data_IF_840087576600
#
_entry.id   IF_840087576600
#
_cell.length_a   1.000
_cell.length_b   1.000
_cell.length_c   1.000
_cell.angle_alpha   90.00
_cell.angle_beta   90.00
_cell.angle_gamma   90.00
#
_symmetry.space_group_name_H-M   'P 1'
#
loop_
_entity.id
_entity.type
_entity.pdbx_description
1 polymer ?
#
# COMPACT_ATOMS: atom_id res chain seq x y z
N UNK A 1 -24.96 3.61 17.23
CA UNK A 1 -23.98 2.58 16.51
C UNK A 1 -23.60 3.53 15.37
N UNK A 2 -21.98 3.42 14.72
CA UNK A 2 -22.05 3.70 14.03
C UNK A 2 -22.00 2.86 12.74
N UNK A 3 -22.31 3.42 11.70
CA UNK A 3 -22.21 2.22 10.87
C UNK A 3 -21.47 1.66 10.11
N UNK A 4 -21.42 0.51 9.66
CA UNK A 4 -20.02 -0.08 9.31
C UNK A 4 -18.65 0.16 8.58
N UNK A 5 -19.35 1.52 7.71
CA UNK A 5 -18.21 2.00 6.90
C UNK A 5 -18.07 3.37 7.32
N UNK A 6 -18.80 3.80 8.58
CA UNK A 6 -18.58 4.70 9.62
C UNK A 6 -17.21 4.76 10.51
N UNK A 7 -17.12 3.65 10.50
CA UNK A 7 -15.88 2.83 11.73
C UNK A 7 -14.39 2.37 10.93
N UNK A 8 -14.77 2.10 9.41
CA UNK A 8 -13.74 1.30 8.74
C UNK A 8 -13.07 2.28 8.57
N UNK A 9 -11.53 1.93 9.08
CA UNK A 9 -10.05 1.98 8.61
C UNK A 9 -9.80 2.68 7.42
N UNK A 10 -9.21 3.47 6.61
CA UNK A 10 -9.16 3.80 5.46
C UNK A 10 -7.95 2.58 5.04
N UNK A 11 -7.76 2.07 3.38
CA UNK A 11 -6.97 1.57 3.01
C UNK A 11 -6.48 2.51 1.35
N UNK A 12 -5.28 2.38 1.28
CA UNK A 12 -4.82 3.21 0.04
C UNK A 12 -3.88 2.44 -0.56
N UNK A 13 -4.60 1.74 -1.95
CA UNK A 13 -3.49 0.48 -2.81
C UNK A 13 -2.69 1.51 -4.11
N UNK A 14 -1.37 1.06 -4.14
CA UNK A 14 -0.59 1.59 -5.15
C UNK A 14 0.11 0.25 -5.89
N UNK A 15 0.12 0.40 -7.47
CA UNK A 15 0.46 -0.76 -8.06
C UNK A 15 1.97 -0.64 -7.69
N UNK A 16 2.92 -1.82 -7.96
CA UNK A 16 4.21 -1.52 -8.23
C UNK A 16 4.91 -2.77 -8.98
N UNK A 17 5.54 -2.81 -9.75
CA UNK A 17 6.46 -4.18 -10.60
C UNK A 17 7.78 -4.52 -9.75
N UNK A 18 7.72 -3.90 -8.71
CA UNK A 18 8.97 -4.07 -8.18
C UNK A 18 8.66 -3.64 -6.54
N UNK A 19 8.57 -5.25 -5.81
CA UNK A 19 8.09 -5.08 -4.20
C UNK A 19 8.95 -4.36 -3.62
N UNK A 20 10.21 -5.49 -4.04
CA UNK A 20 11.49 -4.90 -2.89
C UNK A 20 11.99 -3.37 -3.38
N UNK A 21 11.80 -3.10 -3.89
CA UNK A 21 12.00 -1.24 -4.26
C UNK A 21 11.02 -0.87 -3.91
N UNK A 22 10.02 -1.13 -3.56
CA UNK A 22 8.86 -0.38 -2.87
C UNK A 22 9.18 -0.40 -1.64
N UNK A 23 9.70 -1.76 -1.08
CA UNK A 23 9.58 -1.86 0.65
C UNK A 23 10.68 -1.18 1.17
N UNK A 24 12.08 -0.71 0.57
CA UNK A 24 12.72 0.21 0.70
C UNK A 24 12.72 1.58 0.75
N UNK A 25 11.63 1.63 -0.82
CA UNK A 25 11.36 3.34 -0.34
C UNK A 25 10.34 3.87 0.31
N UNK A 26 9.82 2.72 0.92
CA UNK A 26 8.48 3.21 1.94
C UNK A 26 9.34 2.46 3.43
N UNK A 27 9.74 1.36 3.71
CA UNK A 27 10.25 1.14 5.07
C UNK A 27 11.27 1.74 5.02
N UNK A 28 12.52 1.64 4.68
CA UNK A 28 13.99 1.78 4.82
C UNK A 28 14.35 3.38 4.46
N UNK A 29 13.30 4.07 3.07
CA UNK A 29 13.61 5.73 3.32
C UNK A 29 13.06 6.39 4.39
N UNK A 30 11.02 6.44 4.36
CA UNK A 30 10.73 7.10 4.65
C UNK A 30 10.12 6.29 6.05
N UNK A 31 10.65 5.43 6.51
CA UNK A 31 10.51 5.73 7.84
C UNK A 31 9.36 4.77 7.88
N UNK A 32 8.09 3.93 6.77
CA UNK A 32 7.30 4.05 7.43
C UNK A 32 6.94 1.99 8.10
N UNK A 33 6.74 1.85 9.24
CA UNK A 33 6.47 0.05 9.88
C UNK A 33 6.05 -0.94 8.63
N UNK A 34 6.56 -1.70 8.18
CA UNK A 34 6.54 -3.02 7.28
C UNK A 34 5.34 -3.73 7.63
N UNK A 35 4.22 -4.07 7.94
CA UNK A 35 3.70 -4.95 8.38
C UNK A 35 3.90 -6.43 7.94
N UNK A 36 3.58 -6.36 6.42
CA UNK A 36 3.35 -7.77 5.83
C UNK A 36 4.53 -7.25 4.89
N UNK A 37 5.58 -8.59 4.09
CA UNK A 37 6.20 -8.47 2.42
C UNK A 37 5.40 -10.47 1.87
N UNK A 38 4.89 -10.34 1.15
CA UNK A 38 4.42 -11.08 0.11
C UNK A 38 5.17 -11.24 -1.28
N UNK A 39 4.97 -12.50 -1.75
CA UNK A 39 5.04 -12.20 -3.63
C UNK A 39 4.01 -11.20 -3.76
N UNK A 40 2.72 -10.95 -3.37
CA UNK A 40 1.82 -10.81 -4.48
C UNK A 40 1.93 -9.09 -3.61
N UNK A 41 2.01 -8.70 -2.44
CA UNK A 41 2.25 -7.15 -1.63
C UNK A 41 3.34 -7.05 -0.84
N UNK A 42 3.32 -5.40 -0.36
CA UNK A 42 3.71 -5.25 0.67
C UNK A 42 2.96 -4.51 1.38
N UNK A 43 2.72 -4.60 2.15
CA UNK A 43 2.24 -3.76 3.49
C UNK A 43 2.21 -3.35 4.35
N UNK A 44 2.23 -1.98 4.74
CA UNK A 44 2.96 -0.99 5.64
C UNK A 44 2.00 -0.01 6.12
N UNK A 45 2.32 0.67 7.10
CA UNK A 45 1.35 1.22 7.96
C UNK A 45 1.87 2.83 7.97
N UNK A 46 0.70 3.81 7.63
CA UNK A 46 1.03 5.23 7.31
C UNK A 46 0.24 5.96 8.42
N UNK A 47 0.31 6.18 9.36
CA UNK A 47 -0.59 6.05 10.71
C UNK A 47 -1.62 5.79 10.73
N UNK A 48 -2.83 5.79 10.82
CA UNK A 48 -4.21 5.31 10.74
C UNK A 48 -4.49 4.34 9.66
N UNK A 49 -3.97 4.88 8.14
CA UNK A 49 -4.05 4.27 6.77
C UNK A 49 -2.97 3.27 6.46
N UNK A 50 -3.80 1.98 6.23
CA UNK A 50 -2.92 0.64 5.48
C UNK A 50 -2.35 1.11 4.40
N UNK A 51 -1.18 0.97 4.06
CA UNK A 51 -0.49 1.36 2.80
C UNK A 51 -0.66 -0.18 2.70
N UNK A 52 -0.92 -0.89 0.83
CA UNK A 52 -1.03 -2.09 0.55
C UNK A 52 -0.25 -1.19 -1.17
N UNK A 53 1.24 -2.16 -0.97
CA UNK A 53 1.45 -1.80 -2.45
C UNK A 53 1.37 -3.30 -3.01
N UNK A 54 0.43 -3.31 -4.11
CA UNK A 54 -0.13 -4.64 -5.32
C UNK A 54 1.36 -5.03 -6.32
N UNK A 55 1.67 -6.26 -6.47
CA UNK A 55 2.40 -6.32 -7.42
C UNK A 55 1.38 -6.09 -8.48
N UNK A 56 2.00 -5.76 -9.44
CA UNK A 56 1.39 -5.92 -10.83
C UNK A 56 2.66 -6.23 -12.12
N UNK A 57 2.10 -6.67 -13.33
CA UNK A 57 2.94 -7.15 -14.47
C UNK A 57 3.58 -5.62 -14.96
N UNK A 58 2.79 -4.52 -15.00
CA UNK A 58 3.05 -3.21 -15.36
C UNK A 58 1.77 -2.23 -15.29
N UNK A 59 2.34 -1.13 -15.58
CA UNK A 59 1.69 0.18 -14.70
C UNK A 59 1.24 0.52 -16.27
N UNK A 60 -0.08 0.96 -16.64
CA UNK A 60 -0.52 1.32 -17.66
C UNK A 60 -1.53 2.59 -17.11
N UNK A 61 -0.93 4.19 -16.83
CA UNK A 61 -2.04 4.66 -16.41
C UNK A 61 -2.78 5.22 -17.08
N UNK A 62 -4.24 5.41 -16.37
CA UNK A 62 -5.55 5.71 -17.54
C UNK A 62 -5.06 7.06 -17.34
N UNK A 63 -5.73 7.56 -18.64
CA UNK A 63 -6.11 9.49 -18.86
C UNK A 63 -6.80 10.01 -17.70
N UNK A 64 -7.69 9.55 -16.99
CA UNK A 64 -8.44 10.25 -15.83
C UNK A 64 -8.43 9.41 -14.69
N UNK A 65 -8.93 10.14 -13.05
CA UNK A 65 -8.49 9.68 -12.13
C UNK A 65 -9.86 9.53 -11.26
#
# INVERSE_FOLDING_TARGET
>A
MPTALESAAPIAFLPSEDLDRSRRFFGDLLGLPVEEVSAFACVLRAGPTMLRVTRVDGLQPQPFT
#
